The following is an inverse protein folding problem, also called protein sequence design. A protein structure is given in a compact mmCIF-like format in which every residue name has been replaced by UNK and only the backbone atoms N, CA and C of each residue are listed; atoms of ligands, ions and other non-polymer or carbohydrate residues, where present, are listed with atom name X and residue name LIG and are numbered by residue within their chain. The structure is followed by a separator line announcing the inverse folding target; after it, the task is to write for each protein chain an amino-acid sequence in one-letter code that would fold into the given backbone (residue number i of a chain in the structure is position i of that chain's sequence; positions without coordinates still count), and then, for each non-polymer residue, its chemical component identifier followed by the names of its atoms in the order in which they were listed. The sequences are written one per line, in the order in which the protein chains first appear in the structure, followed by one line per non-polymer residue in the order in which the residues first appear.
data_IF_089078397761
#
_entry.id   IF_089078397761
#
_cell.length_a   1.000
_cell.length_b   1.000
_cell.length_c   1.000
_cell.angle_alpha   90.00
_cell.angle_beta   90.00
_cell.angle_gamma   90.00
#
_symmetry.space_group_name_H-M   'P 1'
#
loop_
_entity.id
_entity.type
_entity.pdbx_description
1 polymer ?
#
# COMPACT_ATOMS: atom_id res chain seq x y z
N UNK A 1 42.72 27.61 -37.38
CA UNK A 1 41.54 28.57 -37.40
C UNK A 1 41.18 29.52 -38.57
N UNK A 2 39.71 28.62 -39.12
CA UNK A 2 39.51 29.24 -40.34
C UNK A 2 37.85 30.03 -40.29
N UNK A 3 37.81 31.09 -40.32
CA UNK A 3 36.42 31.44 -40.15
C UNK A 3 35.32 31.57 -41.79
N UNK A 4 34.42 31.43 -41.56
CA UNK A 4 33.79 31.45 -42.73
C UNK A 4 32.58 32.24 -42.32
N UNK A 5 32.42 33.88 -43.28
CA UNK A 5 31.18 34.76 -42.88
C UNK A 5 30.14 33.89 -43.81
N UNK A 6 28.90 33.60 -43.10
CA UNK A 6 27.34 33.37 -44.46
C UNK A 6 26.82 34.69 -44.89
N UNK A 7 26.36 34.63 -45.89
CA UNK A 7 25.90 35.50 -46.93
C UNK A 7 24.62 34.97 -47.06
N UNK A 8 23.27 36.50 -46.64
CA UNK A 8 21.84 36.41 -46.63
C UNK A 8 21.61 36.38 -47.83
N UNK A 9 20.66 35.57 -48.93
CA UNK A 9 19.84 35.88 -49.70
C UNK A 9 18.67 35.30 -49.81
N UNK A 10 17.18 36.20 -49.38
CA UNK A 10 16.00 35.77 -49.42
C UNK A 10 15.47 35.83 -50.70
N UNK A 11 14.84 35.07 -51.24
CA UNK A 11 14.16 34.81 -52.28
C UNK A 11 12.90 33.80 -51.89
N UNK A 12 11.54 34.97 -52.31
CA UNK A 12 9.98 34.40 -52.25
C UNK A 12 9.99 34.03 -53.28
N UNK A 13 9.06 32.59 -53.43
CA UNK A 13 7.98 32.26 -54.42
C UNK A 13 6.51 32.00 -54.12
N UNK A 14 6.34 32.68 -54.34
CA UNK A 14 4.73 32.91 -54.35
C UNK A 14 3.55 31.63 -54.91
N UNK A 15 2.79 30.88 -54.19
CA UNK A 15 1.82 30.36 -55.05
C UNK A 15 1.83 29.38 -53.94
N UNK A 16 0.97 28.83 -52.85
CA UNK A 16 0.24 27.68 -52.73
C UNK A 16 -1.54 27.51 -53.12
N UNK A 17 -1.90 26.82 -53.70
CA UNK A 17 -3.30 26.69 -54.13
C UNK A 17 -3.99 27.14 -52.83
N UNK A 18 -5.15 27.70 -52.94
CA UNK A 18 -6.27 27.73 -51.59
C UNK A 18 -7.37 26.49 -51.84
N UNK A 19 -6.63 25.19 -51.24
CA UNK A 19 -7.46 24.64 -50.88
C UNK A 19 -7.85 24.43 -49.07
N UNK A 20 -9.07 24.11 -48.93
CA UNK A 20 -9.95 24.43 -48.01
C UNK A 20 -9.06 24.08 -46.55
N UNK A 21 -8.15 25.13 -45.69
CA UNK A 21 -7.89 24.66 -44.25
C UNK A 21 -8.83 24.64 -43.53
N UNK A 22 -9.07 23.21 -43.47
CA UNK A 22 -9.85 22.87 -42.08
C UNK A 22 -9.35 23.29 -41.35
N UNK A 23 -9.89 24.31 -40.13
CA UNK A 23 -9.32 24.94 -39.04
C UNK A 23 -9.04 23.59 -38.15
N UNK A 24 -7.72 23.22 -38.22
CA UNK A 24 -6.91 21.87 -37.31
C UNK A 24 -7.01 23.06 -36.02
N UNK A 25 -8.06 23.14 -35.42
CA UNK A 25 -8.20 24.16 -33.54
C UNK A 25 -6.94 23.36 -32.79
N UNK A 26 -5.74 24.13 -32.52
CA UNK A 26 -5.04 23.79 -31.35
C UNK A 26 -6.16 24.25 -30.17
N UNK A 27 -5.76 22.75 -29.11
CA UNK A 27 -6.43 22.95 -28.15
C UNK A 27 -6.58 24.37 -27.57
N UNK A 28 -7.23 25.19 -27.44
CA UNK A 28 -7.31 26.30 -26.72
C UNK A 28 -8.56 27.32 -27.35
N UNK A 29 -9.79 26.23 -26.50
CA UNK A 29 -11.23 26.96 -26.61
C UNK A 29 -10.85 27.04 -24.91
N UNK A 30 -11.71 27.79 -24.35
CA UNK A 30 -12.39 28.18 -22.76
C UNK A 30 -13.58 27.13 -22.78
N UNK A 31 -13.18 25.84 -23.13
CA UNK A 31 -14.75 24.68 -22.75
C UNK A 31 -14.84 24.57 -21.40
N UNK A 32 -15.52 25.15 -20.37
CA UNK A 32 -15.41 24.30 -18.79
C UNK A 32 -15.56 22.97 -19.09
N UNK A 33 -13.77 22.10 -18.83
CA UNK A 33 -13.70 20.71 -19.21
C UNK A 33 -14.66 20.07 -18.03
N UNK A 34 -15.49 19.58 -18.77
CA UNK A 34 -15.69 18.36 -17.93
C UNK A 34 -16.08 16.93 -18.98
N UNK A 35 -15.29 15.76 -18.92
CA UNK A 35 -15.39 14.73 -19.15
C UNK A 35 -16.51 14.05 -17.89
N UNK A 36 -17.55 14.03 -17.49
CA UNK A 36 -17.83 13.60 -16.38
C UNK A 36 -18.56 12.48 -17.17
N UNK A 37 -17.97 11.09 -17.28
CA UNK A 37 -18.75 9.91 -17.25
C UNK A 37 -19.25 9.54 -15.91
N UNK A 38 -20.68 9.06 -16.20
CA UNK A 38 -21.40 8.35 -15.20
C UNK A 38 -20.74 7.47 -14.62
N UNK A 39 -19.25 7.89 -13.62
CA UNK A 39 -18.77 6.90 -13.04
C UNK A 39 -19.78 6.80 -11.85
N UNK A 40 -20.07 5.66 -11.42
CA UNK A 40 -20.48 5.35 -10.33
C UNK A 40 -20.04 6.71 -9.16
N UNK A 41 -20.58 7.20 -8.63
CA UNK A 41 -20.37 7.97 -7.12
C UNK A 41 -19.59 7.17 -6.17
N UNK A 42 -18.52 6.93 -5.98
CA UNK A 42 -17.58 6.01 -5.42
C UNK A 42 -17.12 7.53 -4.73
N UNK A 43 -17.50 7.49 -3.26
CA UNK A 43 -17.23 8.92 -2.30
C UNK A 43 -15.79 8.13 -1.75
N UNK A 44 -14.40 8.31 -2.71
CA UNK A 44 -12.77 8.43 -2.26
C UNK A 44 -12.74 9.60 -1.62
N UNK A 45 -12.41 9.79 -0.89
CA UNK A 45 -11.61 11.25 -0.95
C UNK A 45 -10.40 11.43 -1.52
N UNK A 46 -10.74 12.86 -1.74
CA UNK A 46 -10.49 13.84 -2.81
C UNK A 46 -9.42 14.24 -1.61
N UNK A 47 -7.72 14.91 -2.41
CA UNK A 47 -6.72 16.02 -1.51
C UNK A 47 -7.24 17.23 -1.02
N UNK A 48 -8.74 17.58 -1.85
CA UNK A 48 -9.34 18.63 -1.42
C UNK A 48 -10.67 18.36 -0.18
N UNK A 49 -11.13 17.03 -0.42
CA UNK A 49 -11.97 16.57 0.26
C UNK A 49 -11.19 16.57 2.05
N UNK A 50 -9.52 16.05 1.65
CA UNK A 50 -9.22 15.92 2.80
C UNK A 50 -8.51 17.19 3.64
N UNK A 51 -8.49 18.24 3.04
CA UNK A 51 -8.31 19.46 3.27
C UNK A 51 -9.43 19.97 3.69
N UNK A 52 -10.45 20.22 3.38
CA UNK A 52 -11.81 20.75 3.84
C UNK A 52 -12.51 19.98 4.59
N UNK A 53 -12.71 18.89 4.55
CA UNK A 53 -13.48 18.15 5.86
C UNK A 53 -12.68 17.60 6.52
N UNK A 54 -11.16 17.59 6.91
CA UNK A 54 -10.75 16.70 7.99
C UNK A 54 -9.64 17.91 8.67
N UNK A 55 -8.59 18.43 7.51
CA UNK A 55 -7.56 19.37 8.38
C UNK A 55 -8.14 20.91 7.61
N UNK A 56 -9.09 21.48 8.01
CA UNK A 56 -9.63 22.40 7.69
C UNK A 56 -8.85 23.89 8.95
N UNK A 57 -8.79 23.25 10.17
CA UNK A 57 -8.31 23.58 10.92
C UNK A 57 -7.84 22.88 12.05
N UNK A 58 -6.94 23.11 12.84
CA UNK A 58 -6.78 22.78 13.91
C UNK A 58 -7.41 21.90 15.15
N UNK A 59 -7.76 22.76 15.56
CA UNK A 59 -8.62 22.64 16.81
C UNK A 59 -9.70 21.79 16.24
N UNK A 60 -10.67 21.46 14.92
CA UNK A 60 -11.64 20.73 14.07
C UNK A 60 -11.00 19.56 14.00
N UNK A 61 -9.33 19.76 13.05
CA UNK A 61 -8.95 18.00 13.35
C UNK A 61 -8.45 17.81 14.52
N UNK A 62 -8.12 18.03 15.54
CA UNK A 62 -8.08 17.48 17.10
C UNK A 62 -9.72 17.15 17.33
N UNK A 63 -10.56 17.69 17.43
CA UNK A 63 -12.24 16.97 18.03
C UNK A 63 -12.26 15.91 16.68
N UNK A 64 -12.01 16.16 15.18
CA UNK A 64 -12.09 14.76 14.16
C UNK A 64 -11.78 13.76 15.07
N UNK A 65 -10.48 14.17 15.36
CA UNK A 65 -9.35 12.95 15.35
C UNK A 65 -9.86 12.05 16.76
N UNK A 66 -10.44 12.73 18.05
CA UNK A 66 -11.14 12.42 18.97
C UNK A 66 -12.14 11.59 18.43
N UNK A 67 -13.51 12.32 18.09
CA UNK A 67 -14.50 11.68 17.40
C UNK A 67 -14.30 10.56 16.95
N UNK A 68 -13.07 9.94 15.98
CA UNK A 68 -12.94 8.84 15.29
C UNK A 68 -11.44 7.99 16.23
N UNK A 69 -11.20 8.17 17.23
CA UNK A 69 -10.14 7.26 17.79
C UNK A 69 -9.42 7.37 17.51
N UNK A 70 -8.91 8.37 16.83
CA UNK A 70 -7.23 8.42 16.57
C UNK A 70 -6.22 9.20 16.98
N UNK A 71 -7.14 9.86 18.45
CA UNK A 71 -6.52 10.49 19.65
C UNK A 71 -7.18 10.15 20.68
N UNK A 72 -7.08 9.61 21.93
CA UNK A 72 -7.71 10.00 23.19
C UNK A 72 -8.88 11.14 23.32
N UNK A 73 -10.23 10.32 23.31
CA UNK A 73 -11.03 11.47 24.05
C UNK A 73 -11.50 11.77 25.66
N UNK A 74 -10.54 11.01 26.35
CA UNK A 74 -10.39 11.23 27.44
C UNK A 74 -9.29 10.68 28.12
N UNK A 75 -8.49 11.02 29.44
CA UNK A 75 -7.60 10.01 29.83
C UNK A 75 -7.45 10.63 31.43
N UNK A 76 -7.15 9.65 31.94
CA UNK A 76 -6.91 9.15 33.77
C UNK A 76 -5.31 9.63 33.77
N UNK A 77 -5.15 10.36 34.87
CA UNK A 77 -4.06 10.41 35.81
C UNK A 77 -3.78 9.18 36.70
N UNK A 78 -2.30 9.04 35.96
CA UNK A 78 -1.75 8.14 36.16
C UNK A 78 -1.07 7.66 37.99
N UNK A 79 -1.39 9.28 38.36
CA UNK A 79 -1.07 9.48 40.19
C UNK A 79 -2.55 9.56 40.97
N UNK A 80 -3.14 9.90 40.65
CA UNK A 80 -4.79 10.18 40.96
C UNK A 80 -5.34 9.70 40.85
N UNK A 81 -5.94 8.61 39.82
CA UNK A 81 -6.53 8.07 39.00
C UNK A 81 -7.96 8.73 38.60
N UNK A 82 -7.50 10.35 38.73
CA UNK A 82 -8.51 11.27 38.64
C UNK A 82 -8.67 11.46 36.86
N UNK A 83 -9.71 11.98 36.01
CA UNK A 83 -9.93 12.29 34.81
C UNK A 83 -8.91 13.47 34.76
N UNK A 84 -8.13 13.68 33.08
CA UNK A 84 -7.41 14.55 33.05
C UNK A 84 -8.09 15.79 32.46
N UNK A 85 -7.60 17.14 32.42
CA UNK A 85 -8.62 18.03 31.46
C UNK A 85 -7.34 18.32 30.11
N UNK A 86 -8.01 18.61 29.52
CA UNK A 86 -7.68 19.23 28.02
C UNK A 86 -7.19 20.24 27.79
N UNK A 87 -6.20 20.80 28.20
CA UNK A 87 -5.91 22.27 28.22
C UNK A 87 -4.84 22.81 27.30
N UNK A 88 -5.34 23.94 26.98
CA UNK A 88 -4.64 24.61 25.78
C UNK A 88 -2.92 24.92 26.30
N UNK A 89 -1.97 25.10 25.68
CA UNK A 89 -0.44 25.67 25.52
C UNK A 89 0.24 25.68 24.31
N UNK A 90 0.70 26.44 24.44
CA UNK A 90 1.77 27.60 23.53
C UNK A 90 3.34 27.05 23.44
N UNK A 91 3.31 26.20 24.67
CA UNK A 91 4.89 26.04 24.47
C UNK A 91 5.21 24.59 23.81
N UNK A 92 3.98 24.00 23.08
CA UNK A 92 4.40 22.74 22.00
C UNK A 92 3.11 22.92 20.71
N UNK A 93 4.25 22.19 19.89
CA UNK A 93 3.69 22.50 18.78
C UNK A 93 2.17 22.22 18.11
N UNK A 94 1.83 21.15 19.23
CA UNK A 94 0.68 20.45 19.23
C UNK A 94 -0.46 21.33 19.58
N UNK A 95 -0.20 22.71 20.25
CA UNK A 95 -1.13 23.56 21.14
C UNK A 95 -2.17 22.79 22.40
N UNK A 96 -1.89 21.85 22.93
CA UNK A 96 -2.97 20.89 23.72
C UNK A 96 -1.98 19.91 24.39
N UNK A 97 -2.56 19.72 25.74
CA UNK A 97 -2.11 18.76 26.68
C UNK A 97 -3.18 17.91 27.65
N UNK A 98 -2.69 16.73 27.92
CA UNK A 98 -3.59 16.50 29.03
C UNK A 98 -3.06 16.81 30.39
N UNK A 99 -3.90 17.42 31.16
CA UNK A 99 -3.15 18.10 32.70
C UNK A 99 -4.05 17.75 33.98
N UNK A 100 -3.36 17.34 34.60
CA UNK A 100 -4.17 16.96 36.50
C UNK A 100 -3.13 18.09 37.26
N UNK A 101 -3.97 18.60 38.17
CA UNK A 101 -3.76 19.68 39.04
C UNK A 101 -4.27 18.91 40.50
N UNK A 102 -4.91 17.85 40.57
CA UNK A 102 -5.64 17.55 41.77
C UNK A 102 -4.23 17.51 42.95
N UNK A 103 -5.60 17.85 44.44
CA UNK A 103 -4.83 17.22 45.41
C UNK A 103 -5.09 16.11 46.15
N UNK A 104 -3.68 15.39 46.16
CA UNK A 104 -3.69 14.04 46.90
C UNK A 104 -3.06 14.08 48.24
N UNK A 105 -3.85 13.91 49.46
CA UNK A 105 -3.43 13.56 50.94
C UNK A 105 -2.65 15.12 51.48
N UNK A 106 -3.14 15.96 50.87
CA UNK A 106 -2.83 17.51 51.46
C UNK A 106 -1.67 17.83 50.49
N UNK A 107 -1.12 17.24 49.32
CA UNK A 107 -0.09 17.60 48.42
C UNK A 107 -0.99 17.90 47.04
N UNK A 108 -0.62 19.24 46.64
CA UNK A 108 -0.64 19.23 44.54
C UNK A 108 0.22 18.86 44.32
N UNK A 109 -0.25 17.42 43.24
CA UNK A 109 0.67 17.16 42.00
C UNK A 109 0.04 17.72 40.74
N UNK A 110 1.21 17.92 40.12
CA UNK A 110 0.77 17.98 38.59
C UNK A 110 1.42 17.36 37.55
N UNK A 111 0.27 16.88 36.99
CA UNK A 111 0.68 15.68 35.91
C UNK A 111 0.30 16.07 34.78
N UNK A 112 1.42 16.09 33.78
CA UNK A 112 1.58 16.68 31.98
C UNK A 112 1.47 15.44 31.46
N UNK A 113 0.75 15.40 30.07
CA UNK A 113 0.95 14.26 29.23
C UNK A 113 0.57 14.59 27.94
N UNK A 114 1.22 14.59 26.76
CA UNK A 114 1.26 14.96 25.83
C UNK A 114 -0.20 14.24 24.98
N UNK A 115 -0.99 15.12 24.36
CA UNK A 115 -2.23 14.65 23.74
C UNK A 115 -1.89 13.39 22.45
N UNK A 116 -0.19 13.55 21.81
CA UNK A 116 -0.05 12.47 21.14
C UNK A 116 -0.26 11.39 21.85
N UNK A 117 -0.46 9.71 21.17
CA UNK A 117 -0.68 8.84 22.03
C UNK A 117 -1.12 7.87 20.67
N UNK A 118 -1.83 6.74 20.57
CA UNK A 118 -2.08 5.32 19.96
C UNK A 118 -0.44 5.64 18.72
N UNK A 119 -1.00 6.11 17.25
CA UNK A 119 0.05 6.01 16.25
C UNK A 119 0.77 7.16 16.34
N UNK A 120 0.08 8.55 16.63
CA UNK A 120 1.06 9.85 17.05
C UNK A 120 2.11 9.62 17.99
N UNK A 121 2.44 8.49 19.03
CA UNK A 121 3.69 8.75 19.84
C UNK A 121 4.84 8.72 19.21
N UNK A 122 5.72 9.42 19.36
CA UNK A 122 7.05 10.02 19.36
C UNK A 122 6.93 10.65 17.30
N UNK A 123 6.36 10.24 17.37
CA UNK A 123 6.17 11.11 15.72
C UNK A 123 6.69 12.12 15.98
N UNK A 124 7.81 13.09 14.98
CA UNK A 124 8.34 13.90 14.97
C UNK A 124 8.17 14.98 13.23
N UNK A 125 6.54 14.08 13.50
CA UNK A 125 5.66 15.50 12.24
C UNK A 125 4.40 15.60 13.27
N UNK A 126 3.73 16.99 12.67
CA UNK A 126 2.63 17.69 13.18
C UNK A 126 1.44 16.15 12.70
N UNK A 127 0.20 16.20 13.50
CA UNK A 127 -0.97 15.69 12.94
C UNK A 127 -1.27 15.41 11.72
N UNK A 128 -1.31 16.85 11.28
CA UNK A 128 -1.74 17.38 9.78
C UNK A 128 -1.11 17.02 8.45
N UNK A 129 0.94 16.44 9.03
CA UNK A 129 1.43 16.32 8.41
C UNK A 129 1.22 14.69 8.07
N UNK A 130 1.08 13.96 8.85
CA UNK A 130 0.48 12.59 9.38
C UNK A 130 -0.08 12.21 8.62
N UNK A 131 -1.17 12.80 8.45
CA UNK A 131 -2.73 12.83 7.98
C UNK A 131 -2.07 12.66 6.14
N UNK A 132 -1.75 13.59 6.22
CA UNK A 132 -1.36 14.20 4.52
C UNK A 132 -0.53 13.39 4.26
N UNK A 133 0.65 12.12 5.58
CA UNK A 133 2.29 11.76 4.45
C UNK A 133 1.21 10.35 4.42
N UNK A 134 0.07 9.75 5.72
CA UNK A 134 -0.94 8.67 4.89
C UNK A 134 -1.37 8.87 3.59
N UNK A 135 -2.45 9.73 3.74
CA UNK A 135 -2.79 9.41 2.97
C UNK A 135 -2.20 10.25 1.26
N UNK A 136 -1.19 10.35 0.94
CA UNK A 136 -0.42 10.38 0.04
C UNK A 136 -0.07 8.92 -0.35
N UNK A 137 0.38 8.32 0.74
CA UNK A 137 0.93 7.07 0.37
C UNK A 137 -0.11 6.31 0.09
N UNK A 138 -1.40 5.92 0.43
CA UNK A 138 -2.95 5.53 0.53
C UNK A 138 -3.15 5.99 -1.24
N UNK A 139 -2.34 6.60 -2.04
CA UNK A 139 -2.47 7.07 -3.53
C UNK A 139 -1.61 6.78 -4.04
N UNK A 140 -0.66 5.78 -3.58
CA UNK A 140 0.61 5.30 -4.21
C UNK A 140 1.51 6.32 -4.96
N UNK A 141 1.68 6.97 -4.26
CA UNK A 141 2.75 8.10 -4.57
C UNK A 141 3.89 7.42 -3.81
N UNK A 142 5.40 7.65 -4.92
CA UNK A 142 6.65 7.25 -4.20
C UNK A 142 6.92 8.18 -3.05
N UNK A 143 8.20 7.66 -1.90
CA UNK A 143 8.84 8.55 -0.65
C UNK A 143 9.43 9.99 -1.50
N UNK A 144 9.60 9.95 -2.51
CA UNK A 144 10.32 11.19 -2.69
C UNK A 144 9.32 12.31 -3.38
N UNK A 145 8.50 11.84 -3.89
CA UNK A 145 7.25 12.69 -4.08
C UNK A 145 6.57 12.91 -2.99
N UNK A 146 6.32 12.25 -1.83
CA UNK A 146 5.77 12.34 -0.69
C UNK A 146 6.68 13.73 0.34
N UNK A 147 7.99 13.31 0.47
CA UNK A 147 8.84 14.13 0.68
C UNK A 147 8.96 15.62 0.35
N UNK A 148 8.80 15.56 -0.94
CA UNK A 148 8.83 16.98 -1.42
C UNK A 148 7.53 17.48 -1.33
N UNK A 149 6.68 16.87 -1.03
CA UNK A 149 4.88 17.90 -0.94
C UNK A 149 4.94 18.18 0.43
N UNK A 150 5.56 17.58 1.54
CA UNK A 150 5.23 18.21 2.94
C UNK A 150 6.72 18.70 3.26
N UNK A 151 7.78 18.50 2.55
CA UNK A 151 9.36 18.69 2.93
C UNK A 151 9.58 18.30 4.36
N UNK A 152 9.27 17.43 4.05
CA UNK A 152 9.96 16.73 5.20
C UNK A 152 11.44 16.11 5.00
N UNK A 153 12.20 15.39 6.44
CA UNK A 153 13.41 14.66 6.35
C UNK A 153 13.29 13.69 5.55
N UNK A 154 14.74 13.19 4.66
CA UNK A 154 14.25 11.43 4.44
C UNK A 154 14.22 10.85 5.66
N UNK A 155 14.93 10.90 6.52
CA UNK A 155 14.44 10.05 7.61
C UNK A 155 13.36 9.62 8.25
N UNK A 156 12.46 11.05 8.23
CA UNK A 156 10.91 10.84 8.76
C UNK A 156 10.14 9.87 7.42
N UNK A 157 10.28 10.07 6.12
CA UNK A 157 9.67 9.88 5.10
C UNK A 157 9.98 7.80 5.04
N UNK A 158 11.21 7.97 5.09
CA UNK A 158 11.69 6.26 5.58
C UNK A 158 10.72 5.44 6.77
N UNK A 159 10.60 6.00 7.91
CA UNK A 159 10.31 5.84 9.04
C UNK A 159 8.95 5.66 8.88
N UNK A 160 7.51 6.43 8.40
CA UNK A 160 6.87 6.40 8.26
C UNK A 160 6.07 5.23 6.89
N UNK A 161 6.76 5.69 5.61
CA UNK A 161 6.48 4.47 5.02
C UNK A 161 6.90 3.56 5.36
N UNK A 162 7.84 3.01 6.21
CA UNK A 162 7.89 1.34 7.21
C UNK A 162 6.84 1.41 7.63
N UNK A 163 6.11 2.55 8.96
CA UNK A 163 5.07 2.48 9.94
C UNK A 163 4.05 2.07 8.92
N UNK A 164 3.79 2.60 8.25
CA UNK A 164 2.22 1.99 6.59
C UNK A 164 2.62 1.03 6.21
N UNK A 165 3.68 0.27 6.02
CA UNK A 165 4.13 -1.10 5.78
C UNK A 165 3.79 -2.30 7.07
N UNK A 166 4.14 -1.15 8.20
CA UNK A 166 3.79 -2.58 9.52
C UNK A 166 2.83 -2.65 9.90
N UNK A 167 1.73 -1.36 9.55
CA UNK A 167 0.41 -1.33 9.66
C UNK A 167 -0.71 -2.57 8.59
N UNK A 168 -0.05 -2.81 7.82
CA UNK A 168 -0.02 -3.70 6.37
C UNK A 168 -0.25 -4.74 6.52
N UNK A 169 1.11 -5.73 7.34
CA UNK A 169 1.42 -6.42 7.81
C UNK A 169 0.75 -7.10 9.32
N UNK A 170 0.81 -6.65 10.22
CA UNK A 170 -0.38 -6.51 11.29
C UNK A 170 -1.37 -6.97 10.86
N UNK A 171 -2.14 -6.23 10.25
CA UNK A 171 -3.69 -5.79 9.48
C UNK A 171 -3.89 -7.47 8.87
N UNK A 172 -2.78 -7.83 8.07
CA UNK A 172 -2.95 -8.76 6.54
C UNK A 172 -3.01 -10.71 8.12
N UNK A 173 -2.02 -10.04 9.27
CA UNK A 173 -1.61 -11.34 10.10
C UNK A 173 -2.66 -11.15 11.19
N UNK A 174 -3.62 -10.93 11.60
CA UNK A 174 -4.41 -10.32 12.59
C UNK A 174 -5.87 -10.66 11.39
N UNK A 175 -5.71 -10.65 10.17
CA UNK A 175 -6.89 -11.31 9.19
C UNK A 175 -6.58 -12.37 8.43
N UNK A 176 -5.88 -13.29 9.02
CA UNK A 176 -5.28 -14.86 8.38
C UNK A 176 -6.71 -15.49 8.72
N UNK A 177 -6.36 -16.08 7.49
CA UNK A 177 -7.50 -17.46 7.13
C UNK A 177 -7.17 -18.22 6.03
N UNK A 178 -7.57 -19.63 5.98
CA UNK A 178 -7.16 -20.71 5.27
C UNK A 178 -7.85 -20.59 3.81
N UNK A 179 -7.32 -20.52 2.99
CA UNK A 179 -7.95 -20.11 1.43
C UNK A 179 -8.34 -21.46 0.13
N UNK A 180 -9.24 -21.65 -0.08
CA UNK A 180 -10.60 -22.47 -1.03
C UNK A 180 -11.17 -23.07 0.17
N UNK A 181 -11.47 -24.31 -0.05
CA UNK A 181 -12.01 -25.74 0.86
C UNK A 181 -12.40 -26.48 -0.49
N UNK A 182 -13.24 -27.58 -0.25
CA UNK A 182 -13.63 -28.46 -0.75
C UNK A 182 -15.06 -27.64 -1.93
N UNK A 183 -14.64 -28.05 -2.98
CA UNK A 183 -15.22 -27.07 -4.50
C UNK A 183 -14.75 -25.73 -4.80
N UNK A 184 -14.04 -25.66 -3.77
CA UNK A 184 -13.41 -24.08 -4.17
C UNK A 184 -11.95 -24.68 -5.30
N UNK A 185 -11.42 -23.49 -6.05
CA UNK A 185 -10.44 -23.66 -6.46
C UNK A 185 -9.27 -22.33 -6.04
N UNK A 186 -7.87 -23.22 -6.68
CA UNK A 186 -6.64 -22.11 -6.03
C UNK A 186 -5.88 -22.64 -7.35
N UNK A 187 -5.03 -21.35 -7.30
CA UNK A 187 -3.89 -21.96 -7.85
C UNK A 187 -2.67 -21.41 -7.36
N UNK A 188 -1.33 -21.95 -7.42
CA UNK A 188 -0.46 -21.99 -6.89
C UNK A 188 0.87 -22.17 -7.62
N UNK A 189 1.70 -20.95 -7.11
CA UNK A 189 3.27 -21.27 -8.03
C UNK A 189 4.34 -20.29 -7.36
N UNK A 190 5.34 -20.35 -8.18
CA UNK A 190 6.70 -19.91 -7.54
C UNK A 190 7.49 -18.50 -8.34
N UNK A 191 7.50 -17.47 -7.86
CA UNK A 191 7.99 -16.74 -8.33
C UNK A 191 9.73 -16.43 -7.95
N UNK A 192 10.50 -15.68 -9.00
CA UNK A 192 11.67 -15.19 -8.48
C UNK A 192 11.61 -13.98 -8.43
N UNK A 193 12.21 -13.35 -7.30
CA UNK A 193 12.38 -11.65 -7.64
C UNK A 193 13.71 -11.63 -7.32
N UNK A 194 14.34 -10.55 -8.22
CA UNK A 194 15.96 -10.17 -8.76
C UNK A 194 16.87 -11.79 -9.69
N UNK A 195 16.21 -11.71 -10.71
CA UNK A 195 17.07 -12.65 -11.52
C UNK A 195 17.77 -11.95 -12.61
N UNK A 196 18.55 -13.34 -12.84
CA UNK A 196 19.24 -12.73 -14.27
C UNK A 196 18.77 -12.40 -14.98
N UNK A 197 19.00 -11.79 -16.26
CA UNK A 197 18.46 -10.93 -17.65
C UNK A 197 18.75 -12.65 -18.74
N UNK A 198 18.10 -13.52 -18.69
CA UNK A 198 18.45 -14.62 -19.88
C UNK A 198 19.35 -15.19 -19.21
N UNK A 199 19.69 -15.57 -17.71
CA UNK A 199 20.64 -16.12 -17.11
C UNK A 199 22.20 -15.88 -17.27
N UNK A 200 22.11 -14.48 -17.96
CA UNK A 200 23.41 -14.08 -18.49
C UNK A 200 23.97 -12.49 -17.56
N UNK A 201 25.17 -12.20 -16.97
CA UNK A 201 25.55 -11.36 -16.61
C UNK A 201 25.79 -11.33 -15.18
N UNK A 202 25.70 -10.26 -14.64
CA UNK A 202 26.14 -10.05 -12.74
C UNK A 202 25.70 -11.34 -11.71
N UNK A 203 25.58 -12.01 -11.21
CA UNK A 203 25.16 -12.53 -10.40
C UNK A 203 24.13 -12.26 -9.48
N UNK A 204 23.12 -12.39 -9.13
CA UNK A 204 21.98 -11.86 -8.23
C UNK A 204 21.20 -13.17 -7.50
N UNK A 205 21.49 -13.15 -6.44
CA UNK A 205 21.21 -14.04 -5.05
C UNK A 205 19.74 -14.32 -6.03
N UNK A 206 18.62 -13.34 -5.86
CA UNK A 206 17.26 -12.87 -5.66
C UNK A 206 16.21 -13.49 -4.61
N UNK A 207 15.29 -12.99 -4.68
CA UNK A 207 14.13 -13.99 -3.37
C UNK A 207 13.59 -14.92 -4.08
N UNK A 208 13.04 -15.88 -3.53
CA UNK A 208 12.14 -16.91 -4.29
C UNK A 208 10.81 -16.23 -3.00
N UNK A 209 9.96 -16.46 -3.98
CA UNK A 209 8.37 -16.45 -3.10
C UNK A 209 7.63 -16.98 -3.54
N UNK A 210 6.31 -17.62 -2.93
CA UNK A 210 5.49 -18.80 -3.27
C UNK A 210 4.21 -18.29 -2.95
N UNK A 211 3.31 -18.36 -3.93
CA UNK A 211 1.71 -17.74 -3.84
C UNK A 211 1.08 -18.90 -4.23
N UNK A 212 -0.25 -18.30 -3.10
CA UNK A 212 -1.45 -18.92 -3.41
C UNK A 212 -2.62 -18.02 -4.10
N UNK A 213 -3.41 -18.32 -4.82
CA UNK A 213 -4.85 -17.25 -4.95
C UNK A 213 -6.09 -17.74 -5.66
N UNK A 214 -6.67 -17.91 -5.26
CA UNK A 214 -8.17 -18.14 -5.10
C UNK A 214 -8.95 -18.02 -6.50
N UNK A 215 -9.69 -18.59 -7.21
CA UNK A 215 -9.72 -18.35 -8.66
C UNK A 215 -10.84 -17.31 -9.27
N UNK A 216 -11.53 -17.55 -8.05
CA UNK A 216 -13.38 -16.67 -8.01
C UNK A 216 -12.97 -15.06 -7.19
N UNK A 217 -11.74 -15.15 -6.67
CA UNK A 217 -11.73 -13.44 -5.83
C UNK A 217 -10.21 -12.95 -5.56
N UNK A 218 -10.17 -11.65 -4.93
CA UNK A 218 -9.18 -11.70 -4.84
C UNK A 218 -7.77 -12.00 -3.26
N UNK A 219 -8.70 -12.69 -2.69
CA UNK A 219 -7.90 -13.56 -1.47
C UNK A 219 -6.47 -14.35 -2.00
N UNK A 220 -5.25 -13.99 -1.96
CA UNK A 220 -4.25 -14.40 -2.05
C UNK A 220 -3.07 -14.44 -0.40
N UNK A 221 -2.06 -15.53 -0.82
CA UNK A 221 -1.65 -15.68 -0.22
C UNK A 221 0.13 -15.41 -0.32
N UNK A 222 0.91 -14.49 -0.64
CA UNK A 222 2.54 -14.34 -1.36
C UNK A 222 3.24 -14.78 0.00
N UNK A 223 4.04 -15.23 -0.09
CA UNK A 223 5.33 -15.52 0.90
C UNK A 223 7.01 -15.48 0.26
N UNK A 224 8.09 -14.87 1.35
CA UNK A 224 9.10 -14.97 0.98
C UNK A 224 9.38 -16.88 1.13
N UNK A 225 9.97 -17.12 0.25
CA UNK A 225 10.87 -18.74 1.07
C UNK A 225 12.27 -18.97 0.88
N UNK A 226 13.31 -19.64 1.09
CA UNK A 226 14.34 -19.50 1.19
C UNK A 226 14.82 -20.40 0.14
N UNK A 227 13.86 -21.59 -0.30
CA UNK A 227 13.96 -22.38 -1.08
C UNK A 227 12.19 -22.99 -1.38
N UNK A 228 12.45 -23.61 -2.93
CA UNK A 228 11.55 -24.21 -3.11
C UNK A 228 10.77 -25.91 -3.04
N UNK A 229 11.61 -26.82 -1.87
CA UNK A 229 11.74 -27.64 -1.59
C UNK A 229 10.23 -28.00 -1.82
N UNK A 230 9.52 -29.62 -1.83
CA UNK A 230 8.92 -30.62 -1.71
C UNK A 230 7.98 -29.67 -0.01
N UNK A 231 8.99 -30.37 0.82
CA UNK A 231 8.98 -29.81 2.23
C UNK A 231 8.82 -28.42 2.32
N UNK A 232 9.15 -27.61 2.01
CA UNK A 232 8.85 -25.81 2.43
C UNK A 232 7.20 -25.47 1.86
N UNK A 233 7.35 -26.04 0.97
CA UNK A 233 5.82 -25.32 -0.27
C UNK A 233 4.85 -26.27 0.50
N UNK A 234 5.14 -27.78 1.02
CA UNK A 234 3.63 -28.41 1.39
C UNK A 234 3.56 -28.20 2.88
N UNK A 235 4.42 -27.62 3.60
CA UNK A 235 4.36 -26.82 4.97
C UNK A 235 3.45 -25.58 5.04
N UNK A 236 3.58 -24.73 3.90
CA UNK A 236 2.98 -23.35 3.63
C UNK A 236 1.57 -23.68 3.26
N UNK A 237 1.27 -24.42 1.76
CA UNK A 237 0.51 -25.14 1.70
C UNK A 237 -0.89 -25.82 2.55
N UNK A 238 -0.09 -26.40 3.98
CA UNK A 238 -1.13 -27.35 4.65
C UNK A 238 -1.50 -26.13 5.56
N UNK A 239 -0.93 -24.97 6.17
CA UNK A 239 -0.94 -24.00 7.06
C UNK A 239 -2.37 -23.21 5.95
N UNK A 240 -1.99 -22.79 4.51
CA UNK A 240 -2.61 -21.53 4.09
C UNK A 240 -3.64 -22.15 3.17
N UNK A 241 -4.07 -23.01 2.78
CA UNK A 241 -5.17 -23.77 2.05
C UNK A 241 -5.68 -24.73 2.61
N UNK A 242 -7.06 -24.84 2.61
CA UNK A 242 -7.80 -26.01 3.22
C UNK A 242 -8.11 -27.33 3.07
N UNK A 243 -8.14 -28.05 3.42
CA UNK A 243 -8.04 -29.05 2.83
C UNK A 243 -9.63 -29.73 1.80
N UNK A 244 -9.52 -30.48 1.02
CA UNK A 244 -10.11 -30.65 -0.60
C UNK A 244 -10.25 -29.61 -1.06
N UNK A 245 -9.42 -28.63 -1.16
CA UNK A 245 -9.59 -27.55 -2.36
C UNK A 245 -8.83 -28.51 -3.57
N UNK A 246 -9.09 -27.95 -4.70
CA UNK A 246 -8.66 -28.11 -5.99
C UNK A 246 -7.31 -27.05 -6.08
N UNK A 247 -6.31 -27.74 -6.03
CA UNK A 247 -5.03 -26.96 -6.84
C UNK A 247 -4.87 -27.25 -8.20
N UNK A 248 -4.45 -26.06 -8.53
CA UNK A 248 -3.95 -26.11 -9.35
C UNK A 248 -2.63 -25.37 -10.12
N UNK A 249 -1.51 -26.20 -10.47
CA UNK A 249 -0.23 -25.54 -10.68
C UNK A 249 0.78 -25.98 -11.55
N UNK A 250 1.90 -25.49 -12.32
CA UNK A 250 2.76 -26.08 -13.09
C UNK A 250 3.32 -27.32 -12.76
N UNK A 251 3.59 -27.97 -13.97
CA UNK A 251 4.24 -29.70 -13.31
C UNK A 251 5.24 -29.61 -12.42
N UNK A 252 5.59 -28.44 -11.42
CA UNK A 252 6.75 -28.78 -10.49
C UNK A 252 6.51 -30.11 -9.65
N UNK A 253 8.05 -30.74 -9.83
CA UNK A 253 7.96 -32.25 -8.66
C UNK A 253 7.38 -32.21 -8.08
N UNK A 254 7.52 -30.53 -6.84
CA UNK A 254 7.34 -30.23 -5.48
C UNK A 254 5.77 -30.92 -5.08
N UNK A 255 5.00 -30.72 -6.07
CA UNK A 255 3.76 -30.71 -6.20
C UNK A 255 3.07 -32.35 -6.46
N UNK A 256 3.78 -32.80 -6.62
CA UNK A 256 3.48 -34.43 -7.23
C UNK A 256 2.79 -35.01 -6.46
N UNK A 257 3.04 -35.17 -4.88
CA UNK A 257 2.13 -35.29 -3.59
C UNK A 257 1.09 -34.75 -3.22
N UNK A 258 1.01 -33.72 -3.41
CA UNK A 258 -0.54 -33.01 -3.34
C UNK A 258 -1.57 -33.49 -2.83
N UNK A 259 -1.87 -34.60 -3.78
CA UNK A 259 -3.29 -35.77 -3.54
C UNK A 259 -2.94 -36.30 -2.56
N UNK A 260 -1.81 -36.86 -2.05
CA UNK A 260 -1.54 -37.65 -0.82
C UNK A 260 -1.81 -36.47 1.27
N UNK A 261 -2.16 -35.42 0.68
CA UNK A 261 -2.30 -34.50 1.66
C UNK A 261 -3.41 -33.93 1.73
N UNK A 262 -4.58 -34.59 0.94
CA UNK A 262 -6.27 -34.38 1.36
C UNK A 262 -6.56 -33.02 -0.09
N UNK A 263 -5.35 -32.51 -0.73
CA UNK A 263 -6.16 -32.19 -1.93
C UNK A 263 -6.14 -32.28 -3.28
N UNK A 264 -7.10 -32.35 -4.01
CA UNK A 264 -7.21 -32.80 -6.04
C UNK A 264 -6.27 -31.63 -6.48
N UNK A 265 -5.32 -32.44 -6.80
CA UNK A 265 -4.13 -31.54 -7.74
C UNK A 265 -4.34 -31.31 -9.34
N UNK A 266 -4.73 -30.71 -9.88
CA UNK A 266 -4.75 -30.05 -11.50
C UNK A 266 -2.97 -29.98 -11.73
N UNK A 267 -2.69 -30.48 -12.79
CA UNK A 267 -1.23 -29.80 -13.30
C UNK A 267 -1.67 -28.95 -14.88
N UNK A 268 -0.57 -28.57 -15.61
CA UNK A 268 -1.07 -27.31 -16.90
C UNK A 268 0.43 -27.46 -16.95
N UNK A 269 0.94 -28.09 -18.59
CA UNK A 269 1.87 -28.05 -18.80
C UNK A 269 2.04 -27.05 -19.87
N UNK A 270 3.13 -26.05 -18.99
CA UNK A 270 3.16 -24.73 -20.04
C UNK A 270 3.93 -25.17 -21.61
N UNK A 271 4.77 -26.08 -21.62
CA UNK A 271 5.29 -26.01 -22.50
C UNK A 271 4.77 -27.25 -23.94
N UNK A 272 3.45 -27.32 -23.71
CA UNK A 272 2.61 -28.06 -24.45
C UNK A 272 1.10 -27.19 -24.74
N UNK A 273 0.95 -26.58 -23.71
CA UNK A 273 -0.85 -25.98 -23.43
C UNK A 273 -0.97 -24.57 -22.60
N UNK A 274 -1.62 -23.77 -22.94
CA UNK A 274 -1.88 -22.65 -22.11
C UNK A 274 -2.86 -23.15 -21.21
N UNK A 275 -4.05 -24.11 -21.50
CA UNK A 275 -5.01 -24.60 -20.88
C UNK A 275 -5.12 -25.60 -20.58
N UNK A 276 -5.34 -27.20 -19.77
CA UNK A 276 -5.65 -28.12 -20.39
C UNK A 276 -6.92 -28.94 -20.69
N UNK A 277 -6.58 -29.86 -20.83
CA UNK A 277 -7.52 -30.50 -21.87
C UNK A 277 -9.26 -30.22 -21.03
N UNK A 278 -8.77 -30.09 -19.59
CA UNK A 278 -9.97 -30.60 -18.52
C UNK A 278 -10.71 -29.30 -18.43
N UNK A 279 -9.79 -27.95 -18.80
CA UNK A 279 -10.21 -26.13 -18.53
C UNK A 279 -9.49 -25.44 -17.65
N UNK A 280 -8.52 -26.41 -17.31
CA UNK A 280 -7.47 -25.28 -15.97
C UNK A 280 -5.99 -24.90 -16.38
N UNK A 281 -5.79 -23.51 -15.92
CA UNK A 281 -4.85 -22.63 -16.42
C UNK A 281 -4.51 -22.16 -15.15
N UNK A 282 -3.12 -21.51 -14.85
CA UNK A 282 -2.50 -21.08 -13.96
C UNK A 282 -2.69 -19.23 -14.29
N UNK A 283 -3.25 -18.77 -15.34
CA UNK A 283 -3.28 -17.28 -15.83
C UNK A 283 -3.43 -16.28 -14.63
N UNK A 284 -3.80 -16.87 -13.79
CA UNK A 284 -4.15 -15.94 -12.74
C UNK A 284 -3.08 -15.53 -11.51
N UNK A 285 -2.68 -16.59 -11.32
CA UNK A 285 -1.47 -16.53 -10.44
C UNK A 285 -0.11 -15.55 -11.33
N UNK A 286 -0.01 -16.16 -12.26
CA UNK A 286 0.85 -15.15 -13.27
C UNK A 286 0.82 -14.12 -13.34
N UNK A 287 -0.49 -13.12 -13.70
CA UNK A 287 -0.66 -11.80 -13.50
C UNK A 287 -0.76 -11.42 -12.30
N UNK A 288 -1.08 -12.01 -11.14
CA UNK A 288 -0.57 -11.67 -9.93
C UNK A 288 1.11 -11.38 -9.62
N UNK A 289 1.34 -12.41 -9.98
CA UNK A 289 2.91 -11.78 -10.21
C UNK A 289 3.73 -10.60 -11.00
N UNK A 290 3.04 -10.22 -11.71
CA UNK A 290 3.20 -9.42 -12.65
C UNK A 290 2.86 -7.98 -12.33
N UNK A 291 1.96 -8.06 -11.52
CA UNK A 291 1.22 -6.71 -10.65
C UNK A 291 2.20 -6.39 -9.55
N UNK A 292 2.51 -7.94 -8.39
CA UNK A 292 3.72 -7.95 -7.49
C UNK A 292 4.95 -7.61 -7.57
N UNK A 293 5.17 -7.71 -8.79
CA UNK A 293 6.68 -7.27 -9.42
C UNK A 293 6.61 -5.55 -10.03
N UNK A 294 5.43 -5.23 -10.31
CA UNK A 294 5.75 -4.13 -11.04
C UNK A 294 5.31 -2.67 -9.76
N UNK A 295 5.15 -3.65 -8.67
CA UNK A 295 4.92 -2.77 -7.11
C UNK A 295 6.28 -2.40 -6.27
N UNK A 296 7.24 -3.54 -6.30
CA UNK A 296 8.47 -3.37 -5.53
C UNK A 296 9.48 -2.50 -6.18
N UNK A 297 10.03 -2.01 -4.87
CA UNK A 297 11.10 -1.03 -5.33
C UNK A 297 12.24 -1.28 -6.77
N UNK A 298 12.64 -0.50 -7.52
CA UNK A 298 13.14 -1.10 -9.15
C UNK A 298 14.76 -1.14 -8.20
N UNK A 299 15.58 -0.46 -7.14
CA UNK A 299 16.72 -0.16 -6.72
C UNK A 299 16.54 -0.46 -5.37
N UNK A 300 17.74 -1.03 -4.43
CA UNK A 300 18.14 -0.80 -3.45
C UNK A 300 17.22 -1.72 -2.53
N UNK A 301 16.62 -2.78 -2.63
CA UNK A 301 15.72 -3.75 -1.78
C UNK A 301 16.72 -4.89 -1.56
N UNK A 302 16.71 -4.45 0.35
CA UNK A 302 17.58 -5.80 0.83
C UNK A 302 16.29 -7.07 0.77
N UNK A 303 16.74 -8.04 1.30
CA UNK A 303 16.17 -9.12 1.58
C UNK A 303 15.26 -9.46 2.68
N UNK A 304 15.94 -8.44 3.61
CA UNK A 304 14.88 -8.30 5.11
C UNK A 304 13.25 -7.45 4.71
N UNK A 305 13.46 -7.14 3.63
CA UNK A 305 12.25 -6.00 3.49
C UNK A 305 11.31 -6.10 2.43
N UNK A 306 11.71 -7.58 2.08
CA UNK A 306 10.93 -8.14 0.87
C UNK A 306 9.58 -8.69 1.51
N UNK A 307 9.51 -8.99 2.65
CA UNK A 307 8.46 -9.41 3.15
C UNK A 307 7.20 -8.31 3.61
N UNK A 308 7.64 -6.88 4.17
CA UNK A 308 6.73 -5.82 4.28
C UNK A 308 6.63 -5.28 2.98
N UNK A 309 7.20 -5.18 1.81
CA UNK A 309 6.77 -4.92 0.48
C UNK A 309 6.14 -5.61 -0.06
N UNK A 310 5.73 -6.97 0.53
CA UNK A 310 4.97 -7.90 -0.24
C UNK A 310 3.55 -7.83 0.47
N UNK A 311 3.72 -7.46 2.29
CA UNK A 311 2.53 -7.27 2.90
C UNK A 311 1.53 -5.70 2.41
N UNK A 312 2.54 -4.90 2.38
CA UNK A 312 2.06 -3.97 1.26
C UNK A 312 1.01 -4.08 -0.47
N UNK A 313 1.96 -5.02 -0.68
CA UNK A 313 0.71 -5.16 -2.36
C UNK A 313 -0.27 -5.84 -1.95
N UNK A 314 -0.47 -7.05 -1.14
CA UNK A 314 -1.27 -7.84 -0.52
C UNK A 314 -2.11 -6.41 0.30
N UNK A 315 -2.10 -6.36 1.04
CA UNK A 315 -2.89 -5.00 1.48
C UNK A 315 -4.07 -3.96 0.69
N UNK A 316 -2.96 -3.49 -0.26
CA UNK A 316 -3.73 -2.74 -1.50
C UNK A 316 -4.29 -3.75 -2.75
N UNK A 317 -3.80 -4.71 -2.86
CA UNK A 317 -4.63 -5.65 -3.92
C UNK A 317 -5.88 -6.07 -3.27
N UNK A 318 -6.12 -6.46 -2.20
CA UNK A 318 -7.17 -7.09 -1.16
C UNK A 318 -8.40 -6.10 -1.41
N UNK A 319 -7.99 -4.55 -0.69
CA UNK A 319 -9.30 -3.36 -0.70
C UNK A 319 -8.83 -2.78 -1.70
N UNK A 320 -8.57 -3.00 -3.44
CA UNK A 320 -8.39 -2.13 -4.23
C UNK A 320 -9.66 -1.61 -4.72
N UNK A 321 -11.06 -1.84 -4.53
CA UNK A 321 -12.79 -1.15 -4.58
C UNK A 321 -12.41 0.06 -3.63
N UNK A 322 -12.13 -0.03 -2.40
CA UNK A 322 -12.70 0.96 -1.36
C UNK A 322 -11.40 2.39 -1.45
N UNK A 323 -12.13 2.88 -0.62
CA UNK A 323 -11.48 4.31 -0.26
C UNK A 323 -9.55 3.65 0.56
N UNK A 324 -8.48 3.58 0.13
CA UNK A 324 -7.52 2.85 1.14
C UNK A 324 -7.11 3.76 1.64
N UNK A 325 -7.31 5.01 1.97
CA UNK A 325 -6.91 5.76 3.08
C UNK A 325 -7.69 5.74 4.27
N UNK A 326 -9.08 6.00 4.13
CA UNK A 326 -10.06 5.40 5.16
C UNK A 326 -9.95 3.73 5.68
N UNK A 327 -9.55 2.96 4.93
CA UNK A 327 -9.27 1.46 5.40
C UNK A 327 -7.98 1.53 6.07
N UNK A 328 -7.35 2.13 5.62
CA UNK A 328 -5.54 2.16 6.67
C UNK A 328 -6.10 3.00 7.84
N UNK A 329 -7.11 4.28 7.94
CA UNK A 329 -6.92 4.42 9.52
C UNK A 329 -8.08 3.52 10.37
N UNK A 330 -9.18 2.62 9.19
CA UNK A 330 -9.90 1.53 9.63
C UNK A 330 -8.48 0.56 10.59
N UNK A 331 -7.77 0.25 9.89
CA UNK A 331 -6.63 -0.77 10.04
C UNK A 331 -5.81 -0.37 11.58
N UNK A 332 -5.09 1.49 11.67
CA UNK A 332 -4.71 1.87 12.45
C UNK A 332 -5.74 2.04 13.73
N UNK A 333 -6.64 2.31 13.72
CA UNK A 333 -7.42 2.39 15.01
C UNK A 333 -7.68 1.04 15.44
N UNK A 334 -7.36 0.35 14.78
CA UNK A 334 -7.87 -1.72 15.25
C UNK A 334 -6.77 -1.54 15.83
N UNK A 335 -5.54 -1.61 15.60
CA UNK A 335 -4.01 -1.99 16.15
C UNK A 335 -3.66 -1.00 17.40
N UNK A 336 -3.77 -0.30 17.51
CA UNK A 336 -3.46 1.40 18.06
C UNK A 336 -4.25 1.79 19.02
N UNK A 337 -5.32 0.90 19.99
CA UNK A 337 -6.11 0.98 20.58
C UNK A 337 -5.78 1.96 22.03
N UNK A 338 -6.26 3.17 22.42
CA UNK A 338 -5.84 3.29 23.93
C UNK A 338 -6.34 2.77 24.81
N UNK A 339 -5.07 2.50 25.64
CA UNK A 339 -5.60 1.48 26.89
C UNK A 339 -5.93 2.23 28.02
#
# INVERSE_FOLDING_TARGET
MYRVKRRAVSGVQAGCSTADLKDQGIQCSYTKGIYKRDDKENNFTSYDDLLLRYLWDRDYTLSWLKAEGLIASSRTCGTCGSDMKWEACDDRSDGYVWQCRKQINGKRHWCERSIRGSWFENANMTFEEVMKFTYLWCQDLDQWQIKKQLGIGSHAAVDWDMFCREVCEVTLFEKREKIGGPGKLVQIDESKIGKRKYHRGHVVEGQWVFGVIKEDSRKSFIETVENRTEETLLNLIREWVAPGTVIVSDGWKAYANLGKHGNIHKTVNHSIEFVNKEGFHTNKIEGHWRQMKAKLPTHGCKKEHYSSYLAEFKWRYVHHEGDLWKVFLDDVKRIYQFK
#
